data_IF_659967225864
#
_entry.id   IF_659967225864
#
_cell.length_a   1.000
_cell.length_b   1.000
_cell.length_c   1.000
_cell.angle_alpha   90.00
_cell.angle_beta   90.00
_cell.angle_gamma   90.00
#
_symmetry.space_group_name_H-M   'P 1'
#
loop_
_entity.id
_entity.type
_entity.pdbx_description
1 polymer ?
#
# COMPACT_ATOMS: atom_id res chain seq x y z
N UNK A 1 0.79 5.67 25.41
CA UNK A 1 -0.68 5.26 24.28
C UNK A 1 0.37 4.69 23.53
N UNK A 2 0.34 3.40 22.92
CA UNK A 2 0.44 2.24 22.29
C UNK A 2 -0.22 2.74 20.86
N UNK A 3 0.89 2.91 19.65
CA UNK A 3 0.63 2.75 18.46
C UNK A 3 -0.15 1.28 17.88
N UNK A 4 -1.10 1.26 17.56
CA UNK A 4 -1.71 0.02 17.37
C UNK A 4 -1.72 0.07 15.66
N UNK A 5 -1.51 1.19 15.32
CA UNK A 5 -1.99 1.89 13.32
C UNK A 5 -0.72 2.77 13.14
N UNK A 6 -0.17 2.51 12.39
CA UNK A 6 0.54 3.46 11.47
C UNK A 6 0.87 3.30 9.96
N UNK A 7 0.75 4.10 9.40
CA UNK A 7 0.58 4.17 8.12
C UNK A 7 2.30 3.39 7.50
N UNK A 8 2.34 2.24 6.29
CA UNK A 8 3.33 1.88 5.76
C UNK A 8 4.25 2.97 4.92
N UNK A 9 5.40 2.31 5.54
CA UNK A 9 6.66 3.36 4.69
C UNK A 9 6.70 3.47 3.38
N UNK A 10 6.48 2.21 3.06
CA UNK A 10 6.22 2.02 1.57
C UNK A 10 5.28 2.33 0.79
N UNK A 11 4.04 2.68 1.36
CA UNK A 11 2.92 3.24 0.86
C UNK A 11 3.20 4.72 0.58
N UNK A 12 3.25 5.52 -0.21
CA UNK A 12 2.90 7.11 -0.80
C UNK A 12 1.91 7.67 0.41
N UNK A 13 2.13 9.09 -0.02
CA UNK A 13 1.18 9.93 0.40
C UNK A 13 0.30 10.75 -0.58
N UNK A 14 0.16 9.90 -1.32
CA UNK A 14 -1.55 10.24 -2.39
C UNK A 14 -3.06 9.80 -2.10
N UNK A 15 -3.37 9.92 -1.39
CA UNK A 15 -4.71 9.68 -1.42
C UNK A 15 -5.02 8.85 -2.69
N UNK A 16 -5.67 7.65 -2.21
CA UNK A 16 -6.47 7.02 -3.32
C UNK A 16 -8.16 7.22 -3.88
N UNK A 17 -7.53 6.68 -5.37
CA UNK A 17 -9.17 7.70 -5.61
C UNK A 17 -10.03 6.20 -6.16
N UNK A 18 -10.02 5.50 -5.53
CA UNK A 18 -10.91 4.20 -5.02
C UNK A 18 -12.41 4.53 -4.90
N UNK A 19 -13.41 3.90 -5.26
CA UNK A 19 -14.37 4.00 -4.65
C UNK A 19 -14.66 3.56 -3.45
N UNK A 20 -15.42 3.64 -2.83
CA UNK A 20 -15.98 3.36 -1.25
C UNK A 20 -16.47 2.15 -1.42
N UNK A 21 -15.71 1.20 -0.59
CA UNK A 21 -16.42 -0.38 -0.62
C UNK A 21 -15.49 -0.85 -1.26
N UNK A 22 -14.44 -0.67 -2.11
CA UNK A 22 -13.77 -1.58 -2.85
C UNK A 22 -12.47 -1.54 -2.31
N UNK A 23 -11.87 -2.73 -2.50
CA UNK A 23 -10.87 -3.43 -1.72
C UNK A 23 -9.67 -2.89 -2.15
N UNK A 24 -9.27 -2.40 -3.16
CA UNK A 24 -8.06 -1.82 -3.76
C UNK A 24 -7.11 -1.06 -3.02
N UNK A 25 -7.70 -0.59 -2.05
CA UNK A 25 -6.99 0.55 -1.21
C UNK A 25 -6.58 -0.03 -0.09
N UNK A 26 -6.83 -1.14 0.65
CA UNK A 26 -6.99 -1.77 0.82
C UNK A 26 -5.85 -2.90 0.95
N UNK A 27 -5.57 -3.38 -0.33
CA UNK A 27 -4.63 -4.25 -1.08
C UNK A 27 -3.21 -3.75 -1.12
N UNK A 28 -3.49 -2.79 -1.26
CA UNK A 28 -2.22 -1.67 -1.64
C UNK A 28 -1.38 -0.97 -0.76
N UNK A 29 -2.37 -1.11 0.62
CA UNK A 29 -1.69 -0.99 2.05
C UNK A 29 -1.21 -2.24 2.61
N UNK A 30 -1.55 -3.45 2.00
CA UNK A 30 -1.22 -4.76 2.61
C UNK A 30 0.06 -5.01 1.97
N UNK A 31 0.23 -4.99 0.87
CA UNK A 31 1.39 -4.92 0.04
C UNK A 31 2.50 -4.08 0.63
N UNK A 32 2.13 -2.62 1.20
CA UNK A 32 2.67 -2.06 1.24
C UNK A 32 3.48 -2.57 3.10
N UNK A 33 2.88 -3.11 3.81
CA UNK A 33 2.95 -3.52 4.78
C UNK A 33 4.02 -4.39 4.61
N UNK A 34 3.76 -5.31 3.78
CA UNK A 34 4.55 -6.87 3.71
C UNK A 34 6.48 -6.31 3.28
N UNK A 35 5.97 -5.72 2.43
CA UNK A 35 7.18 -5.13 1.44
C UNK A 35 8.32 -4.30 2.84
N UNK A 36 7.58 -3.44 4.01
CA UNK A 36 8.22 -3.15 5.21
C UNK A 36 8.76 -4.14 5.88
N UNK A 37 7.57 -5.09 5.99
CA UNK A 37 8.28 -6.05 7.31
C UNK A 37 9.03 -7.42 6.31
N UNK A 38 9.68 -7.32 5.03
CA UNK A 38 10.51 -8.11 5.01
C UNK A 38 11.59 -7.46 3.80
N UNK A 39 11.46 -5.94 4.29
CA UNK A 39 12.87 -4.92 4.49
C UNK A 39 13.21 -5.07 3.08
N UNK A 40 12.53 -5.29 1.96
CA UNK A 40 12.72 -5.28 0.40
C UNK A 40 12.11 -3.71 -0.19
N UNK A 41 11.38 -2.73 0.52
CA UNK A 41 11.49 -1.42 -0.18
C UNK A 41 12.40 -0.98 -0.71
N UNK A 42 12.58 -0.40 -1.96
CA UNK A 42 13.61 -0.04 -2.44
C UNK A 42 13.94 -0.66 -3.22
N UNK A 43 14.23 -2.36 -3.22
CA UNK A 43 14.56 -3.69 -3.90
C UNK A 43 13.57 -4.19 -4.65
N UNK A 44 12.08 -3.59 -4.53
CA UNK A 44 11.31 -4.50 -5.35
C UNK A 44 10.45 -3.67 -6.81
N UNK A 45 10.51 -4.37 -7.43
CA UNK A 45 9.56 -3.31 -9.08
C UNK A 45 8.03 -3.73 -8.74
N UNK A 46 7.24 -2.47 -8.82
CA UNK A 46 6.21 -2.86 -8.76
C UNK A 46 5.42 -2.69 -10.10
N UNK A 47 5.02 -3.62 -10.91
CA UNK A 47 4.48 -3.75 -12.07
C UNK A 47 2.74 -3.25 -12.14
N UNK A 48 2.04 -2.18 -12.94
CA UNK A 48 0.94 -1.48 -12.20
C UNK A 48 0.57 -1.92 -13.73
N UNK A 49 -1.26 -2.80 -13.95
CA UNK A 49 -1.85 -2.72 -15.04
C UNK A 49 -2.56 -2.07 -15.69
N UNK A 50 -3.33 -1.82 -16.55
CA UNK A 50 -4.53 -0.97 -16.54
C UNK A 50 -5.45 -1.41 -16.11
N UNK A 51 -6.29 0.08 -15.56
CA UNK A 51 -7.27 -0.20 -14.30
C UNK A 51 -7.16 0.72 -13.39
N UNK A 52 -8.14 -0.11 -12.33
CA UNK A 52 -8.16 0.75 -11.09
C UNK A 52 -7.09 -0.02 -10.00
N UNK A 53 -6.29 -0.84 -10.45
CA UNK A 53 -5.31 -1.48 -9.58
C UNK A 53 -4.13 -0.56 -9.69
N UNK A 54 -4.09 0.73 -9.72
CA UNK A 54 -3.02 1.32 -10.17
C UNK A 54 -2.37 2.62 -9.39
#
# INVERSE_FOLDING_TARGET
MQTVFKKPEALTDVPFHYCPGCTHGIIHRLVAEVLDELNVTGRAIGVAPVGCAV
#
